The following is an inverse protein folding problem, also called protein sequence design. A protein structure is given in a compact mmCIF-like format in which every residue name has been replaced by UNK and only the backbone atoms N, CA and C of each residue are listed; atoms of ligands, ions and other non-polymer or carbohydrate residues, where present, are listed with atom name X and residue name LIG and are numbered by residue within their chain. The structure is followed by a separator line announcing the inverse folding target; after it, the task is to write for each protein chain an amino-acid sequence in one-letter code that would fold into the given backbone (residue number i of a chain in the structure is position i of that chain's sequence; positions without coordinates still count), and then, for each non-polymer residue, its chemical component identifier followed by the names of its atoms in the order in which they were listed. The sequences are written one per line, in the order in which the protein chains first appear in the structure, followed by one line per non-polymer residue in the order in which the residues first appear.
data_IF_542255852078
#
_entry.id   IF_542255852078
#
_cell.length_a   1.000
_cell.length_b   1.000
_cell.length_c   1.000
_cell.angle_alpha   90.00
_cell.angle_beta   90.00
_cell.angle_gamma   90.00
#
_symmetry.space_group_name_H-M   'P 1'
#
loop_
_entity.id
_entity.type
_entity.pdbx_description
1 polymer ?
#
# COMPACT_ATOMS: atom_id res chain seq x y z
N UNK A 1 -18.44 -13.63 21.15
CA UNK A 1 -17.83 -13.95 19.59
C UNK A 1 -16.89 -12.84 18.94
N UNK A 2 -15.71 -12.47 19.40
CA UNK A 2 -15.29 -10.97 19.32
C UNK A 2 -14.22 -10.95 19.23
N UNK A 3 -13.46 -11.88 19.26
CA UNK A 3 -12.02 -11.70 20.06
C UNK A 3 -11.62 -11.69 17.75
N UNK A 4 -12.23 -12.16 16.66
CA UNK A 4 -11.11 -12.27 15.60
C UNK A 4 -11.35 -10.96 14.68
N UNK A 5 -12.00 -9.61 15.25
CA UNK A 5 -11.98 -8.32 14.36
C UNK A 5 -11.03 -7.61 13.49
N UNK A 6 -9.73 -7.97 14.97
CA UNK A 6 -8.70 -6.97 14.37
C UNK A 6 -7.30 -7.80 14.21
N UNK A 7 -7.51 -9.04 13.51
CA UNK A 7 -7.08 -10.03 13.45
C UNK A 7 -6.80 -10.01 11.54
N UNK A 8 -5.37 -10.12 11.50
CA UNK A 8 -5.13 -10.07 9.84
C UNK A 8 -4.57 -11.35 9.74
N UNK A 9 -5.09 -12.32 8.72
CA UNK A 9 -4.97 -13.69 8.31
C UNK A 9 -3.76 -13.96 7.24
N UNK A 10 -3.22 -13.15 6.60
CA UNK A 10 -1.76 -13.05 5.95
C UNK A 10 -0.73 -13.32 6.94
N UNK A 11 0.28 -14.19 6.15
CA UNK A 11 1.47 -13.88 6.56
C UNK A 11 2.59 -13.73 6.04
N UNK A 12 3.83 -13.17 6.45
CA UNK A 12 4.55 -13.18 5.10
C UNK A 12 5.30 -13.88 4.42
N UNK A 13 5.10 -14.07 3.44
CA UNK A 13 5.73 -14.84 1.73
C UNK A 13 6.50 -15.67 2.09
N UNK A 14 6.83 -16.77 1.92
CA UNK A 14 8.48 -17.06 1.74
C UNK A 14 8.45 -17.73 0.88
N UNK A 15 9.56 -17.49 -0.06
CA UNK A 15 9.72 -18.29 -1.93
C UNK A 15 10.79 -18.67 -1.85
N UNK A 16 10.85 -19.73 -1.84
CA UNK A 16 12.38 -20.48 -3.03
C UNK A 16 12.57 -19.20 -4.38
N UNK A 17 13.38 -18.35 -4.04
CA UNK A 17 14.24 -17.89 -5.42
C UNK A 17 15.24 -18.26 -6.00
N UNK A 18 15.01 -18.30 -7.36
CA UNK A 18 15.98 -18.91 -8.03
C UNK A 18 16.89 -17.27 -8.39
N UNK A 19 18.28 -17.40 -7.75
CA UNK A 19 19.09 -16.38 -7.55
C UNK A 19 19.87 -16.12 -8.86
N UNK A 20 20.05 -17.33 -9.63
CA UNK A 20 20.53 -17.55 -11.15
C UNK A 20 19.65 -16.87 -12.24
N UNK A 21 18.09 -16.32 -11.95
CA UNK A 21 17.08 -15.87 -12.25
C UNK A 21 17.14 -14.50 -12.30
N UNK A 22 17.22 -14.47 -10.81
CA UNK A 22 17.44 -12.82 -10.29
C UNK A 22 19.00 -11.66 -11.09
N UNK A 23 20.14 -13.31 -10.55
CA UNK A 23 21.35 -12.42 -11.33
C UNK A 23 20.89 -12.07 -13.20
N UNK A 24 19.84 -12.66 -14.13
CA UNK A 24 19.15 -12.81 -14.79
C UNK A 24 18.82 -11.06 -15.19
N UNK A 25 17.68 -11.07 -14.16
CA UNK A 25 17.19 -9.84 -14.14
C UNK A 25 18.10 -8.78 -14.19
N UNK A 26 18.71 -8.67 -13.01
CA UNK A 26 19.70 -7.39 -12.97
C UNK A 26 20.88 -7.38 -13.70
N UNK A 27 21.17 -8.27 -14.97
CA UNK A 27 22.14 -7.99 -15.87
C UNK A 27 21.51 -7.22 -16.92
N UNK A 28 19.74 -7.86 -17.20
CA UNK A 28 19.03 -7.50 -18.16
C UNK A 28 18.71 -5.99 -18.29
N UNK A 29 18.62 -5.51 -16.45
CA UNK A 29 18.31 -4.46 -16.41
C UNK A 29 19.73 -3.46 -16.77
N UNK A 30 20.77 -3.67 -16.42
CA UNK A 30 21.95 -3.21 -16.60
C UNK A 30 22.48 -2.64 -17.84
N UNK A 31 21.78 -3.90 -18.93
CA UNK A 31 22.16 -3.63 -20.48
C UNK A 31 21.22 -2.88 -21.16
N UNK A 32 19.66 -2.63 -20.41
CA UNK A 32 18.56 -2.35 -21.32
C UNK A 32 18.06 -1.24 -20.60
N UNK A 33 18.34 -0.55 -19.22
CA UNK A 33 17.77 0.31 -18.82
C UNK A 33 16.22 -0.08 -18.12
N UNK A 34 15.86 -1.38 -18.36
CA UNK A 34 14.20 -1.55 -17.87
C UNK A 34 14.47 -3.07 -17.36
N UNK A 35 13.33 -3.82 -16.62
CA UNK A 35 12.83 -5.04 -16.54
C UNK A 35 11.71 -5.41 -17.44
N UNK A 36 11.61 -7.00 -18.23
CA UNK A 36 10.09 -6.89 -17.97
C UNK A 36 9.14 -7.23 -17.11
N UNK A 37 7.90 -6.82 -17.82
CA UNK A 37 6.51 -7.13 -16.73
C UNK A 37 6.56 -8.46 -16.06
N UNK A 38 6.84 -8.96 -16.93
CA UNK A 38 6.64 -10.98 -16.29
C UNK A 38 8.22 -11.38 -14.95
N UNK A 39 8.83 -10.25 -15.00
CA UNK A 39 9.77 -10.26 -14.04
C UNK A 39 9.55 -9.36 -12.65
N UNK A 40 8.92 -8.62 -12.93
CA UNK A 40 8.51 -7.46 -11.26
C UNK A 40 8.20 -8.21 -10.27
N UNK A 41 7.25 -9.24 -10.18
CA UNK A 41 6.83 -9.82 -9.24
C UNK A 41 7.86 -10.73 -8.48
N UNK A 42 8.48 -11.63 -9.12
CA UNK A 42 9.75 -11.91 -8.68
C UNK A 42 10.83 -11.16 -7.82
N UNK A 43 11.10 -10.13 -8.77
CA UNK A 43 12.20 -8.95 -8.59
C UNK A 43 11.82 -8.17 -7.28
N UNK A 44 10.33 -7.93 -7.12
CA UNK A 44 9.99 -7.30 -5.57
C UNK A 44 9.74 -8.44 -4.73
N UNK A 45 9.55 -9.43 -4.78
CA UNK A 45 9.48 -10.80 -3.47
C UNK A 45 10.80 -10.98 -3.05
N UNK A 46 11.51 -11.24 -4.48
CA UNK A 46 12.84 -10.98 -3.70
C UNK A 46 13.70 -10.24 -3.07
N UNK A 47 13.68 -8.84 -3.22
CA UNK A 47 14.24 -7.74 -2.40
C UNK A 47 13.22 -7.42 -0.97
N UNK A 48 11.83 -8.24 -0.69
CA UNK A 48 11.23 -8.33 0.00
C UNK A 48 11.87 -8.81 1.27
N UNK A 49 12.02 -10.45 0.46
CA UNK A 49 12.75 -11.64 1.73
C UNK A 49 14.01 -11.06 1.69
N UNK A 50 14.54 -10.65 1.12
CA UNK A 50 16.51 -10.36 1.54
C UNK A 50 16.32 -9.23 2.24
N UNK A 51 15.79 -8.59 2.53
CA UNK A 51 15.35 -7.03 3.51
C UNK A 51 14.44 -8.10 4.81
N UNK A 52 14.13 -8.52 4.99
CA UNK A 52 13.28 -9.45 5.91
C UNK A 52 14.40 -10.43 6.36
N UNK A 53 15.16 -11.39 5.65
CA UNK A 53 16.19 -11.73 6.09
C UNK A 53 17.17 -11.42 7.20
N UNK A 54 17.66 -9.58 6.79
CA UNK A 54 18.21 -9.05 8.13
C UNK A 54 17.56 -8.69 9.53
N UNK A 55 16.58 -8.94 9.80
CA UNK A 55 15.69 -8.84 11.02
C UNK A 55 15.67 -10.46 11.53
N UNK A 56 15.54 -11.45 11.40
CA UNK A 56 15.51 -13.01 11.44
C UNK A 56 16.69 -13.24 12.41
N UNK A 57 17.10 -13.74 13.30
CA UNK A 57 17.69 -14.83 13.82
C UNK A 57 18.12 -16.41 12.69
N UNK A 58 16.84 -16.73 12.71
CA UNK A 58 17.09 -17.56 11.94
C UNK A 58 15.68 -17.80 10.58
N UNK A 59 16.04 -18.77 9.67
CA UNK A 59 14.84 -19.11 8.88
C UNK A 59 13.83 -19.34 8.66
N UNK A 60 13.73 -20.12 9.94
CA UNK A 60 12.58 -20.80 10.80
C UNK A 60 11.47 -19.62 11.62
N UNK A 61 11.73 -18.62 11.89
CA UNK A 61 11.33 -17.15 12.26
C UNK A 61 10.36 -16.51 11.44
N UNK A 62 10.58 -16.57 9.88
CA UNK A 62 9.59 -15.48 8.96
C UNK A 62 8.51 -15.61 8.75
N UNK A 63 7.92 -16.49 9.27
CA UNK A 63 6.20 -16.65 9.40
C UNK A 63 5.86 -15.69 10.59
N UNK A 64 6.62 -15.96 11.72
CA UNK A 64 5.94 -15.95 13.00
C UNK A 64 6.71 -14.36 13.61
N UNK A 65 7.91 -13.55 12.73
CA UNK A 65 8.66 -12.49 12.99
C UNK A 65 7.52 -11.22 13.07
N UNK A 66 7.77 -10.76 14.37
CA UNK A 66 7.10 -9.11 14.18
C UNK A 66 7.39 -7.85 13.47
N UNK A 67 8.63 -8.32 13.02
CA UNK A 67 9.06 -7.10 12.78
C UNK A 67 9.70 -5.31 13.32
N UNK A 68 8.67 -5.72 14.83
CA UNK A 68 8.96 -4.53 15.37
C UNK A 68 10.57 -4.23 15.64
N UNK A 69 10.25 -2.72 15.29
CA UNK A 69 11.69 -1.96 15.73
C UNK A 69 13.04 -2.42 14.96
N UNK A 70 12.44 -2.84 13.53
CA UNK A 70 13.34 -3.63 12.36
C UNK A 70 13.60 -2.30 11.28
N UNK A 71 12.19 -1.65 11.44
CA UNK A 71 12.09 -0.65 10.19
C UNK A 71 13.49 -0.06 9.48
N UNK A 72 14.57 0.42 10.44
CA UNK A 72 16.03 1.53 10.26
C UNK A 72 16.96 0.50 9.83
N UNK A 73 17.14 -0.99 9.93
CA UNK A 73 17.89 -1.63 9.56
C UNK A 73 17.50 -2.12 7.73
N UNK A 74 15.96 -2.57 8.24
CA UNK A 74 15.25 -3.14 6.51
C UNK A 74 15.40 -2.03 5.79
N UNK A 75 15.11 -0.45 6.10
CA UNK A 75 15.71 0.44 5.22
C UNK A 75 16.50 0.65 4.86
N UNK A 76 18.00 0.64 5.03
CA UNK A 76 19.14 0.81 5.17
C UNK A 76 19.76 -0.14 4.23
N UNK A 77 19.69 -1.48 4.69
CA UNK A 77 19.57 -2.89 3.72
C UNK A 77 18.93 -2.81 2.22
N UNK A 78 17.83 -2.67 2.29
CA UNK A 78 17.18 -2.00 0.67
C UNK A 78 17.53 -0.85 -0.10
N UNK A 79 18.17 0.07 0.98
CA UNK A 79 18.92 1.48 -0.01
C UNK A 79 20.36 0.75 -0.81
N UNK A 80 20.88 -0.06 0.83
CA UNK A 80 22.02 -0.24 0.20
C UNK A 80 21.89 -1.33 -1.03
N UNK A 81 21.03 -2.34 -1.40
CA UNK A 81 21.28 -3.25 -2.10
C UNK A 81 21.04 -2.65 -3.71
N UNK A 82 20.07 -1.82 -3.56
CA UNK A 82 19.38 -1.24 -5.18
C UNK A 82 20.10 -0.05 -5.62
N UNK A 83 20.73 0.29 -4.58
CA UNK A 83 22.13 1.19 -4.81
C UNK A 83 22.93 0.86 -5.82
N UNK A 84 23.48 -0.59 -5.09
CA UNK A 84 24.29 -1.29 -5.94
C UNK A 84 23.93 -1.78 -7.45
N UNK A 85 22.73 -2.41 -7.44
CA UNK A 85 21.84 -2.55 -8.33
C UNK A 85 21.80 -1.60 -9.69
N UNK A 86 21.80 -0.57 -9.00
CA UNK A 86 21.65 0.47 -9.82
C UNK A 86 20.21 0.90 -10.23
N UNK A 87 19.52 0.72 -9.30
CA UNK A 87 18.21 1.08 -9.45
C UNK A 87 17.64 2.43 -8.56
N UNK A 88 16.99 3.07 -9.43
CA UNK A 88 16.30 4.33 -8.67
C UNK A 88 15.45 4.53 -7.52
N UNK A 89 15.87 4.62 -6.49
CA UNK A 89 15.04 4.22 -5.34
C UNK A 89 15.05 5.72 -4.60
N UNK A 90 14.34 5.47 -3.11
CA UNK A 90 14.39 6.73 -2.24
C UNK A 90 14.01 5.86 -0.69
N UNK A 91 14.93 6.11 -0.12
CA UNK A 91 14.87 5.82 1.91
C UNK A 91 14.05 7.03 1.91
N UNK A 92 13.23 6.85 2.78
CA UNK A 92 12.06 8.18 3.64
C UNK A 92 11.07 7.67 4.91
N UNK A 93 10.87 8.47 5.63
CA UNK A 93 10.32 8.15 6.59
C UNK A 93 8.89 8.64 6.70
N UNK A 94 7.71 8.06 7.07
CA UNK A 94 6.48 7.81 7.23
C UNK A 94 6.33 9.60 7.78
N UNK A 95 6.61 9.73 9.39
CA UNK A 95 6.79 11.06 10.06
C UNK A 95 6.59 12.19 9.13
N UNK A 96 7.56 11.98 7.84
CA UNK A 96 7.95 13.26 7.17
C UNK A 96 6.35 14.06 6.48
N UNK A 97 6.10 12.27 5.87
CA UNK A 97 4.45 12.31 4.89
C UNK A 97 3.30 12.53 5.83
N UNK A 98 3.75 12.25 7.55
CA UNK A 98 2.09 12.77 8.09
C UNK A 98 2.80 13.90 9.06
N UNK A 99 3.96 14.62 8.65
CA UNK A 99 4.24 16.22 9.78
C UNK A 99 4.37 15.79 11.34
N UNK A 100 4.94 14.36 11.54
CA UNK A 100 5.55 14.32 12.98
C UNK A 100 6.68 13.02 12.74
N UNK A 101 6.76 13.48 14.29
CA UNK A 101 8.67 12.58 14.35
C UNK A 101 8.90 11.43 13.68
N UNK A 102 9.67 10.88 13.82
CA UNK A 102 9.97 9.56 12.36
C UNK A 102 9.28 8.44 13.21
N UNK A 103 8.01 8.03 12.23
CA UNK A 103 7.32 6.73 12.97
C UNK A 103 8.10 5.50 12.08
N UNK A 104 7.83 5.75 10.91
CA UNK A 104 8.60 4.45 10.02
C UNK A 104 9.42 4.75 9.14
N UNK A 105 10.06 3.58 8.56
CA UNK A 105 11.43 3.71 7.75
C UNK A 105 11.45 2.41 6.78
N UNK A 106 11.06 3.29 5.33
CA UNK A 106 10.57 3.06 3.89
C UNK A 106 11.98 2.88 2.66
N UNK A 107 11.48 2.35 1.91
CA UNK A 107 11.95 2.93 0.31
C UNK A 107 10.85 2.61 -0.51
N UNK A 108 11.18 3.50 -1.30
CA UNK A 108 10.62 3.70 -2.83
C UNK A 108 11.35 3.38 -3.72
N UNK A 109 10.77 2.51 -4.50
CA UNK A 109 11.37 2.26 -5.67
C UNK A 109 10.62 1.67 -7.23
N UNK A 110 11.53 3.12 -8.04
CA UNK A 110 11.31 3.37 -9.14
C UNK A 110 11.64 2.44 -10.26
N UNK A 111 10.67 1.75 -10.57
CA UNK A 111 10.89 0.49 -11.53
C UNK A 111 10.89 0.75 -12.87
N UNK A 112 11.61 0.70 -13.91
CA UNK A 112 11.48 0.88 -15.58
C UNK A 112 11.07 -0.12 -16.04
N UNK A 113 10.17 -0.41 -16.29
CA UNK A 113 9.18 -1.80 -16.99
C UNK A 113 8.71 -1.74 -18.68
N UNK A 114 9.20 -2.52 -18.99
CA UNK A 114 8.48 -3.15 -20.52
C UNK A 114 7.48 -3.49 -20.77
N UNK A 115 6.45 -2.73 -20.77
CA UNK A 115 4.89 -2.91 -21.34
C UNK A 115 4.18 -2.59 -22.75
N UNK A 116 3.70 -3.47 -23.37
CA UNK A 116 3.35 -2.93 -24.64
C UNK A 116 4.07 -2.97 -25.42
N UNK A 117 5.19 -3.01 -25.49
CA UNK A 117 6.53 -2.69 -26.32
C UNK A 117 6.79 -1.16 -25.93
N UNK A 118 6.15 -0.59 -24.88
CA UNK A 118 6.72 0.57 -23.95
C UNK A 118 7.05 0.71 -22.57
N UNK A 119 8.30 1.57 -22.34
CA UNK A 119 8.84 1.56 -20.90
C UNK A 119 8.45 2.19 -20.44
N UNK A 120 7.37 2.03 -19.13
CA UNK A 120 6.58 2.80 -18.33
C UNK A 120 7.65 2.69 -16.85
N UNK A 121 7.44 3.98 -15.72
CA UNK A 121 8.09 3.66 -14.74
C UNK A 121 6.61 3.90 -13.99
N UNK A 122 7.30 2.55 -12.97
CA UNK A 122 5.85 2.16 -12.11
C UNK A 122 6.96 2.89 -10.13
N UNK A 123 6.04 2.97 -9.55
CA UNK A 123 7.25 3.04 -8.23
C UNK A 123 5.87 2.07 -7.55
N UNK A 124 7.30 1.54 -6.60
CA UNK A 124 6.78 0.85 -5.52
C UNK A 124 6.58 1.25 -4.40
N UNK A 125 5.94 1.33 -3.12
CA UNK A 125 6.49 1.31 -1.47
C UNK A 125 6.84 -0.06 -1.27
N UNK A 126 8.28 -0.38 -0.69
CA UNK A 126 8.49 -1.34 -0.02
C UNK A 126 8.53 -1.54 1.44
N UNK A 127 7.67 -2.11 2.23
CA UNK A 127 7.57 -2.04 3.72
C UNK A 127 7.56 -3.65 4.17
N UNK A 128 8.84 -4.26 3.97
CA UNK A 128 8.54 -5.85 4.39
C UNK A 128 8.75 -5.77 6.03
N UNK A 129 8.03 -4.91 7.12
CA UNK A 129 7.93 -4.66 7.85
C UNK A 129 6.64 -4.38 8.53
N UNK A 130 6.03 -3.98 7.70
CA UNK A 130 4.30 -3.42 7.80
C UNK A 130 3.88 -4.65 9.16
N UNK A 131 4.34 -5.49 9.27
CA UNK A 131 3.11 -6.51 9.94
C UNK A 131 3.39 -5.96 11.47
N UNK A 132 4.49 -5.23 11.87
CA UNK A 132 4.98 -5.27 12.94
C UNK A 132 3.78 -3.92 13.84
N UNK A 133 2.85 -3.14 13.23
CA UNK A 133 1.63 -2.16 13.01
C UNK A 133 0.32 -2.94 12.74
N UNK A 134 0.57 -4.14 12.69
CA UNK A 134 -0.52 -5.14 12.65
C UNK A 134 -0.47 -6.52 13.94
N UNK A 135 -0.41 -6.30 14.71
CA UNK A 135 0.32 -7.04 16.10
C UNK A 135 -1.19 -6.96 17.37
N UNK A 136 -1.89 -7.71 17.46
CA UNK A 136 -2.93 -7.68 18.67
C UNK A 136 -2.75 -7.08 19.65
N UNK A 137 -2.20 -6.44 20.34
CA UNK A 137 -1.95 -5.57 21.38
C UNK A 137 -1.29 -4.19 21.12
N UNK A 138 -1.07 -4.01 19.80
CA UNK A 138 -1.35 -2.85 19.23
C UNK A 138 -2.63 -2.05 18.56
N UNK A 139 -3.67 -3.35 18.09
CA UNK A 139 -4.56 -3.08 17.39
C UNK A 139 -5.65 -3.22 17.78
N UNK A 140 -5.99 -2.21 18.84
CA UNK A 140 -7.41 -2.22 19.66
C UNK A 140 -7.76 -0.98 20.36
N UNK A 141 -8.77 -0.30 20.28
CA UNK A 141 -9.38 0.73 20.89
C UNK A 141 -9.09 1.54 21.84
N UNK A 142 -8.70 0.73 23.06
CA UNK A 142 -8.41 0.92 24.33
C UNK A 142 -6.58 1.38 24.46
N UNK A 143 -6.48 1.01 22.97
CA UNK A 143 -5.09 2.20 23.22
C UNK A 143 -5.25 3.76 23.37
N UNK A 144 -6.43 4.57 23.11
CA UNK A 144 -6.53 5.40 23.47
C UNK A 144 -6.59 5.96 24.80
N UNK A 145 -6.63 5.16 25.57
CA UNK A 145 -6.64 5.54 27.15
C UNK A 145 -5.20 5.19 28.14
N UNK A 146 -4.37 4.76 27.02
CA UNK A 146 -3.55 3.89 27.57
C UNK A 146 -2.05 5.12 27.75
N UNK A 147 -1.51 5.03 29.03
CA UNK A 147 -0.16 6.34 29.25
C UNK A 147 0.61 6.23 27.93
N UNK A 148 1.09 7.07 27.58
CA UNK A 148 2.11 7.19 26.58
C UNK A 148 3.90 6.46 27.14
N UNK A 149 4.28 5.60 26.47
CA UNK A 149 5.51 4.80 26.45
C UNK A 149 6.03 5.21 25.42
N UNK A 150 7.72 5.87 26.04
CA UNK A 150 8.69 5.83 25.11
C UNK A 150 8.89 6.87 24.14
N UNK A 151 9.57 6.50 22.88
CA UNK A 151 9.44 7.62 21.77
C UNK A 151 8.87 8.07 20.86
N UNK A 152 8.06 7.28 20.63
CA UNK A 152 6.46 7.82 19.90
C UNK A 152 5.31 7.51 20.72
N UNK A 153 4.49 8.87 21.18
CA UNK A 153 3.70 8.75 22.30
C UNK A 153 2.65 9.13 21.70
N UNK A 154 1.93 8.45 21.29
CA UNK A 154 0.67 8.51 21.14
C UNK A 154 -0.04 7.81 21.42
N UNK A 155 -1.11 8.15 22.25
CA UNK A 155 -2.26 7.10 22.91
C UNK A 155 -3.73 6.78 21.74
N UNK A 156 -2.99 6.03 21.00
CA UNK A 156 -3.28 5.52 19.78
C UNK A 156 -3.27 4.39 19.32
N UNK A 157 -4.54 3.59 18.27
CA UNK A 157 -4.27 2.25 17.92
C UNK A 157 -3.44 2.29 16.71
N UNK A 158 -2.37 0.95 16.52
CA UNK A 158 -1.64 1.17 15.43
C UNK A 158 -2.18 1.17 13.71
N UNK A 159 -1.59 1.83 12.89
CA UNK A 159 -2.44 1.98 11.55
C UNK A 159 -3.45 0.75 10.79
N UNK A 160 -2.62 -0.43 11.58
CA UNK A 160 -3.91 -1.97 11.34
C UNK A 160 -5.09 -1.99 11.54
N UNK A 161 -5.58 -1.15 12.99
CA UNK A 161 -6.54 -0.49 13.21
C UNK A 161 -7.46 -0.03 12.49
N UNK A 162 -6.90 1.03 11.84
CA UNK A 162 -7.65 1.48 11.18
C UNK A 162 -7.98 1.29 9.43
N UNK A 163 -7.18 0.05 8.68
CA UNK A 163 -7.35 -0.57 7.88
C UNK A 163 -8.39 -1.55 7.98
N UNK A 164 -8.07 -2.16 9.42
CA UNK A 164 -9.57 -3.40 10.00
C UNK A 164 -11.00 -2.86 9.68
N UNK A 165 -11.15 -1.43 9.95
CA UNK A 165 -12.70 -0.75 9.62
C UNK A 165 -13.19 -1.26 8.45
N UNK A 166 -12.37 -1.32 7.84
CA UNK A 166 -13.47 -1.26 6.14
C UNK A 166 -12.62 -2.54 5.24
N UNK A 167 -13.04 -3.46 4.75
CA UNK A 167 -12.93 -4.67 4.11
C UNK A 167 -11.85 -4.43 3.02
N UNK A 168 -11.90 -3.37 2.21
CA UNK A 168 -11.19 -2.64 1.27
C UNK A 168 -9.40 -2.40 1.98
N UNK A 169 -9.46 -1.92 3.45
CA UNK A 169 -8.56 -1.58 4.06
C UNK A 169 -7.74 -3.42 4.71
N UNK A 170 -8.16 -4.05 5.12
CA UNK A 170 -8.29 -5.06 5.61
C UNK A 170 -7.74 -6.17 4.17
N UNK A 171 -8.06 -6.12 3.16
CA UNK A 171 -7.41 -6.99 2.24
C UNK A 171 -6.09 -5.77 2.01
N UNK A 172 -6.07 -4.80 1.40
CA UNK A 172 -5.05 -4.14 1.12
C UNK A 172 -4.05 -4.45 2.14
N UNK A 173 -4.10 -4.45 3.48
CA UNK A 173 -2.78 -4.79 4.65
C UNK A 173 -2.75 -6.13 4.65
N UNK A 174 -3.62 -7.37 4.30
CA UNK A 174 -2.95 -8.65 4.38
C UNK A 174 -2.47 -8.87 3.27
N UNK A 175 -2.55 -8.09 1.79
CA UNK A 175 -1.57 -8.18 0.42
C UNK A 175 -0.49 -7.75 1.08
N UNK A 176 -0.13 -6.56 1.56
CA UNK A 176 0.94 -5.57 2.08
C UNK A 176 1.66 -6.68 3.42
N UNK A 177 1.04 -7.37 4.48
CA UNK A 177 1.45 -7.95 4.78
C UNK A 177 2.12 -9.62 4.80
N UNK A 178 1.62 -9.84 3.28
CA UNK A 178 2.45 -11.49 2.38
C UNK A 178 3.57 -10.69 1.82
N UNK A 179 2.96 -9.86 0.87
CA UNK A 179 4.04 -9.57 -0.89
C UNK A 179 4.90 -8.33 -0.03
N UNK A 180 5.15 -7.77 1.55
CA UNK A 180 5.78 -6.46 1.70
C UNK A 180 5.93 -5.28 0.95
N UNK A 181 5.38 -5.21 -0.14
CA UNK A 181 5.29 -3.75 -0.94
C UNK A 181 3.79 -3.64 -1.88
N UNK A 182 3.46 -2.50 -2.20
CA UNK A 182 2.55 -2.46 -3.08
C UNK A 182 2.76 -1.22 -4.16
N UNK A 183 2.05 -0.83 -4.92
CA UNK A 183 1.96 -0.51 -6.18
C UNK A 183 1.93 1.04 -5.71
N UNK A 184 2.57 2.23 -5.72
CA UNK A 184 2.35 3.81 -5.43
C UNK A 184 1.40 4.00 -6.50
N UNK A 185 -0.44 4.17 -6.27
CA UNK A 185 -0.90 4.66 -6.99
C UNK A 185 -2.01 5.33 -5.86
N UNK A 186 -2.82 5.67 -6.49
CA UNK A 186 -4.07 6.86 -5.74
C UNK A 186 -4.64 6.19 -4.38
N UNK A 187 -5.15 5.20 -4.81
CA UNK A 187 -6.01 4.44 -3.84
C UNK A 187 -5.18 3.67 -2.87
N UNK A 188 -4.00 3.10 -3.31
CA UNK A 188 -3.19 2.37 -2.20
C UNK A 188 -2.43 3.39 -1.16
N UNK A 189 -1.86 4.37 -1.99
CA UNK A 189 -1.04 5.32 -1.34
C UNK A 189 -1.93 5.95 -0.50
N UNK A 190 -3.26 6.38 -0.67
CA UNK A 190 -4.04 6.58 0.48
C UNK A 190 -4.74 5.84 1.48
N UNK A 191 -4.71 5.05 1.18
CA UNK A 191 -5.00 3.85 2.30
C UNK A 191 -3.82 3.64 3.49
N UNK A 192 -2.96 3.67 2.60
CA UNK A 192 -1.97 3.08 3.40
C UNK A 192 -1.32 4.79 4.47
N UNK A 193 -1.32 5.66 3.58
CA UNK A 193 -0.90 6.76 4.38
C UNK A 193 -2.13 7.56 5.58
N UNK A 194 -3.47 7.33 5.17
CA UNK A 194 -4.25 7.37 6.27
C UNK A 194 -4.36 6.72 7.19
N UNK A 195 -4.39 5.81 7.27
CA UNK A 195 -4.43 4.95 9.27
C UNK A 195 -2.79 5.77 9.62
N UNK A 196 -2.01 5.58 8.75
CA UNK A 196 -0.79 6.54 9.65
C UNK A 196 -1.06 7.70 10.00
N UNK A 197 -1.96 8.72 9.96
CA UNK A 197 -2.27 9.85 9.80
C UNK A 197 -3.42 9.72 10.95
N UNK A 198 -4.28 8.39 10.86
CA UNK A 198 -5.14 8.45 12.15
C UNK A 198 -4.26 7.75 13.10
N UNK A 199 -3.04 6.84 13.05
CA UNK A 199 -2.45 6.56 13.98
C UNK A 199 -1.72 8.08 14.98
N UNK A 200 -1.55 8.93 14.38
CA UNK A 200 -0.86 10.19 14.95
C UNK A 200 -1.67 11.16 15.37
N UNK A 201 -3.21 11.12 15.34
CA UNK A 201 -4.17 11.45 15.56
C UNK A 201 -4.71 11.39 16.98
N UNK A 202 -4.42 12.06 17.96
CA UNK A 202 -5.13 11.65 19.28
C UNK A 202 -6.32 12.14 19.43
N UNK A 203 -7.09 11.32 20.37
CA UNK A 203 -8.42 11.41 20.74
C UNK A 203 -9.17 13.04 20.87
N UNK A 204 -8.03 13.43 21.82
CA UNK A 204 -8.36 14.99 21.83
C UNK A 204 -8.46 15.61 20.53
N UNK A 205 -7.83 15.40 19.50
CA UNK A 205 -7.81 16.33 17.89
C UNK A 205 -9.16 16.11 17.32
N UNK A 206 -10.21 15.46 17.53
CA UNK A 206 -11.32 14.97 17.06
C UNK A 206 -11.83 16.08 17.60
N UNK A 207 -12.66 16.90 16.82
CA UNK A 207 -13.68 17.53 17.24
C UNK A 207 -15.05 16.98 17.27
N UNK A 208 -15.60 16.13 16.91
CA UNK A 208 -16.75 15.33 17.41
C UNK A 208 -15.62 13.95 18.36
N UNK A 209 -16.04 13.49 19.34
CA UNK A 209 -15.51 12.62 19.97
C UNK A 209 -16.09 11.46 19.74
N UNK A 210 -17.85 11.03 19.12
CA UNK A 210 -18.21 10.01 18.62
C UNK A 210 -17.42 9.18 17.61
N UNK A 211 -16.68 10.01 16.85
CA UNK A 211 -16.11 9.32 15.55
C UNK A 211 -14.64 8.82 15.99
N UNK A 212 -13.88 9.23 17.07
CA UNK A 212 -13.06 8.71 17.92
C UNK A 212 -13.09 6.87 17.43
N UNK A 213 -12.25 6.70 16.75
CA UNK A 213 -11.74 4.44 16.50
C UNK A 213 -12.84 4.64 15.86
N UNK A 214 -13.47 5.44 14.72
CA UNK A 214 -14.35 4.89 13.67
C UNK A 214 -14.25 5.72 12.49
N UNK A 215 -13.29 6.27 12.34
CA UNK A 215 -12.95 6.71 10.99
C UNK A 215 -11.97 6.42 10.40
N UNK A 216 -12.19 5.85 9.33
CA UNK A 216 -10.61 5.21 8.52
C UNK A 216 -9.95 6.16 6.82
N UNK A 217 -10.25 6.83 7.14
CA UNK A 217 -9.98 7.97 5.93
C UNK A 217 -9.64 9.41 6.47
N UNK A 218 -9.23 10.23 5.51
CA UNK A 218 -8.47 11.51 5.74
C UNK A 218 -9.34 12.49 4.44
N UNK A 219 -9.26 13.41 4.56
CA UNK A 219 -8.96 14.85 3.54
C UNK A 219 -8.35 14.70 2.52
N UNK A 220 -6.82 13.75 2.56
CA UNK A 220 -6.39 13.77 1.61
C UNK A 220 -6.66 12.83 0.47
N UNK A 221 -5.88 12.81 -0.92
CA UNK A 221 -5.94 12.12 -1.53
C UNK A 221 -4.50 11.12 -1.91
N UNK A 222 -4.53 9.98 -2.17
CA UNK A 222 -3.37 9.62 -2.54
C UNK A 222 -2.52 10.40 -3.47
N UNK A 223 -2.45 11.31 -4.58
CA UNK A 223 -1.75 12.07 -4.95
C UNK A 223 -0.84 13.22 -4.05
N UNK A 224 -1.72 13.89 -3.26
CA UNK A 224 -1.30 14.53 -2.21
C UNK A 224 0.10 13.95 -1.70
N UNK A 225 -0.49 12.92 -0.98
CA UNK A 225 0.54 11.81 -0.38
C UNK A 225 1.81 11.34 -1.32
N UNK A 226 1.54 11.08 -2.57
CA UNK A 226 2.81 10.11 -3.74
C UNK A 226 3.16 12.07 -4.44
N UNK A 227 2.85 13.09 -3.84
CA UNK A 227 3.24 14.58 -3.82
C UNK A 227 4.46 14.77 -2.82
N UNK A 228 3.88 14.78 -1.86
CA UNK A 228 4.41 14.68 0.41
C UNK A 228 5.63 13.78 0.29
N UNK A 229 5.56 12.04 -0.55
CA UNK A 229 6.25 11.25 -0.34
C UNK A 229 7.53 11.34 -1.25
N UNK A 230 7.18 12.37 -2.42
CA UNK A 230 8.59 13.05 -3.45
C UNK A 230 8.76 14.20 -3.44
N UNK A 231 8.15 15.05 -2.62
CA UNK A 231 8.99 16.36 -2.32
C UNK A 231 9.90 16.56 -0.89
N UNK A 232 10.53 15.75 -0.32
CA UNK A 232 11.45 15.88 1.32
C UNK A 232 11.01 16.75 1.96
N UNK A 233 9.80 17.77 1.65
CA UNK A 233 9.64 19.00 2.36
C UNK A 233 8.86 18.93 3.61
N UNK A 234 9.86 19.14 4.61
CA UNK A 234 9.37 19.01 5.87
C UNK A 234 8.72 19.90 6.78
N UNK A 235 8.38 20.84 5.78
CA UNK A 235 7.81 21.85 6.34
C UNK A 235 5.81 22.06 5.80
N UNK A 236 5.08 21.34 6.35
CA UNK A 236 3.75 21.45 6.20
C UNK A 236 3.36 21.43 7.91
N UNK A 237 2.29 22.23 8.12
CA UNK A 237 1.61 22.49 9.04
C UNK A 237 0.33 22.43 8.67
N UNK A 238 0.15 21.44 9.30
CA UNK A 238 -1.09 20.79 9.36
C UNK A 238 -2.39 21.68 9.55
N UNK A 239 -2.97 22.68 9.05
CA UNK A 239 -4.79 23.16 9.41
C UNK A 239 -5.14 22.14 8.44
N UNK A 240 -6.43 22.02 9.34
CA UNK A 240 -7.40 21.38 8.86
C UNK A 240 -7.03 19.33 8.38
N UNK A 241 -7.26 18.81 9.32
CA UNK A 241 -7.59 17.30 9.23
C UNK A 241 -9.11 17.57 8.81
N UNK A 242 -9.66 17.45 8.01
CA UNK A 242 -10.84 16.58 7.72
C UNK A 242 -11.28 15.83 7.96
N UNK A 243 -11.70 15.47 9.28
CA UNK A 243 -11.98 14.25 9.28
C UNK A 243 -13.26 13.66 8.65
N UNK A 244 -13.52 13.16 7.75
CA UNK A 244 -14.90 13.08 6.88
C UNK A 244 -15.32 11.64 7.90
N UNK A 245 -16.83 11.42 8.17
CA UNK A 245 -17.68 10.55 8.67
C UNK A 245 -18.36 9.33 7.34
N UNK A 246 -17.35 8.27 7.80
CA UNK A 246 -18.07 6.48 6.97
C UNK A 246 -19.58 6.90 6.72
N UNK A 247 -20.59 7.51 7.35
CA UNK A 247 -21.67 7.26 7.36
C UNK A 247 -22.20 7.98 5.77
N UNK A 248 -21.18 9.49 6.06
CA UNK A 248 -21.78 10.11 5.00
C UNK A 248 -21.17 9.93 3.12
N UNK A 249 -20.21 9.39 3.34
CA UNK A 249 -19.33 8.60 2.01
C UNK A 249 -20.05 7.84 1.11
N UNK A 250 -20.76 6.64 2.30
CA UNK A 250 -21.70 5.85 1.83
C UNK A 250 -22.79 6.63 0.82
N UNK A 251 -23.90 7.55 1.62
CA UNK A 251 -24.39 8.21 1.37
C UNK A 251 -24.59 9.63 0.31
N UNK A 252 -22.96 9.90 0.01
CA UNK A 252 -22.72 10.60 -0.67
C UNK A 252 -22.54 9.88 -2.28
N UNK A 253 -21.84 8.65 -2.22
CA UNK A 253 -21.71 7.99 -3.19
C UNK A 253 -22.69 7.31 -3.80
N UNK A 254 -24.41 6.80 -3.31
CA UNK A 254 -25.19 6.57 -2.97
C UNK A 254 -26.15 7.69 -4.04
N UNK A 255 -26.02 8.87 -3.31
CA UNK A 255 -26.58 10.58 -3.73
C UNK A 255 -25.88 10.37 -5.16
N UNK A 256 -24.89 10.40 -5.78
CA UNK A 256 -24.28 10.61 -6.69
C UNK A 256 -24.73 9.58 -7.36
N UNK A 257 -24.58 8.50 -7.56
CA UNK A 257 -25.40 7.41 -8.30
C UNK A 257 -26.56 7.62 -8.60
N UNK A 258 -27.59 7.86 -7.75
CA UNK A 258 -29.19 8.22 -7.47
C UNK A 258 -28.97 9.44 -8.70
N UNK A 259 -28.46 10.54 -8.68
CA UNK A 259 -28.14 11.81 -9.30
C UNK A 259 -28.25 11.58 -10.32
N UNK A 260 -26.91 10.37 -11.13
CA UNK A 260 -26.79 10.08 -12.38
C UNK A 260 -27.58 9.31 -13.14
N UNK A 261 -28.59 8.43 -12.73
CA UNK A 261 -30.36 8.13 -12.90
C UNK A 261 -31.32 8.65 -13.16
N UNK A 262 -31.33 10.00 -12.65
CA UNK A 262 -32.30 10.76 -12.94
C UNK A 262 -31.84 11.36 -13.75
N UNK A 263 -31.76 11.82 -15.17
CA UNK A 263 -32.37 12.73 -16.31
C UNK A 263 -32.66 11.69 -17.32
N UNK A 264 -33.38 11.26 -17.92
CA UNK A 264 -34.21 11.21 -19.55
C UNK A 264 -32.98 10.52 -20.44
N UNK A 265 -33.49 9.04 -20.74
CA UNK A 265 -34.28 8.21 -21.99
C UNK A 265 -33.12 9.11 -23.27
N UNK A 266 -32.17 8.22 -23.88
CA UNK A 266 -32.24 7.63 -24.92
C UNK A 266 -31.54 6.36 -24.85
N UNK A 267 -32.05 5.36 -25.05
CA UNK A 267 -32.46 4.43 -24.93
C UNK A 267 -31.97 4.01 -26.78
N UNK A 268 -31.39 3.14 -27.77
CA UNK A 268 -31.00 2.66 -28.87
C UNK A 268 -29.75 4.07 -29.37
N UNK A 269 -28.50 3.37 -29.46
CA UNK A 269 -27.41 3.39 -29.81
C UNK A 269 -26.19 2.43 -29.72
N UNK A 270 -26.21 1.55 -28.73
CA UNK A 270 -25.28 0.32 -28.02
C UNK A 270 -25.15 -1.07 -28.95
N UNK A 271 -26.56 -1.10 -29.45
CA UNK A 271 -26.34 -2.72 -29.74
C UNK A 271 -25.62 -2.43 -31.11
N UNK A 272 -25.99 -1.71 -32.21
CA UNK A 272 -25.13 -1.78 -33.34
C UNK A 272 -23.74 -1.56 -33.37
N UNK A 273 -23.14 -2.01 -32.40
CA UNK A 273 -21.59 -1.82 -32.51
C UNK A 273 -20.91 -3.03 -32.22
N UNK A 274 -21.77 -3.61 -31.91
CA UNK A 274 -21.69 -5.71 -31.26
C UNK A 274 -22.00 -6.43 -31.90
N UNK A 275 -22.25 -6.06 -33.19
CA UNK A 275 -22.88 -7.24 -34.26
C UNK A 275 -22.20 -7.29 -35.33
N UNK A 276 -21.22 -5.96 -35.52
CA UNK A 276 -20.21 -6.08 -36.74
C UNK A 276 -18.60 -6.82 -36.61
N UNK A 277 -18.21 -7.13 -35.23
CA UNK A 277 -16.94 -7.64 -35.18
C UNK A 277 -17.27 -9.40 -35.17
N UNK A 278 -18.18 -10.18 -35.41
CA UNK A 278 -18.69 -11.46 -35.36
C UNK A 278 -18.44 -11.62 -36.78
N UNK A 279 -18.03 -11.47 -38.18
CA UNK A 279 -18.03 -12.00 -39.27
C UNK A 279 -17.03 -11.47 -39.93
N UNK A 280 -15.86 -12.16 -39.80
CA UNK A 280 -14.57 -12.59 -40.69
C UNK A 280 -13.86 -13.31 -40.04
N UNK A 281 -14.26 -14.41 -40.24
CA UNK A 281 -13.44 -15.97 -39.91
C UNK A 281 -13.55 -16.55 -41.62
N UNK A 282 -12.54 -16.60 -42.55
CA UNK A 282 -12.51 -17.40 -43.32
C UNK A 282 -12.39 -18.91 -42.73
N UNK A 283 -13.21 -19.48 -42.92
CA UNK A 283 -13.10 -20.64 -43.21
C UNK A 283 -13.77 -21.64 -44.32
N UNK A 284 -13.08 -22.11 -45.51
CA UNK A 284 -12.99 -23.71 -46.24
C UNK A 284 -14.40 -24.17 -46.13
N UNK A 285 -14.90 -24.09 -47.45
CA UNK A 285 -15.78 -24.89 -48.16
C UNK A 285 -15.47 -25.80 -49.08
N UNK A 286 -14.83 -27.03 -49.22
CA UNK A 286 -15.05 -28.31 -50.17
C UNK A 286 -16.08 -27.98 -51.10
N UNK A 287 -15.97 -27.95 -52.61
CA UNK A 287 -16.74 -28.73 -53.44
C UNK A 287 -17.21 -29.91 -53.61
N UNK A 288 -18.55 -29.96 -53.87
CA UNK A 288 -19.67 -30.69 -54.64
C UNK A 288 -20.68 -30.22 -54.77
#
# INVERSE_FOLDING_TARGET
MEDNIYLFLQEPKKYEINIDYIAKIEKFYQQHGFIPENCVNTFLDWLVMEARKKCLNSEEDFLNFSYKGCCGRVQGALKDLLDRMGFPNKAFNIGNVVAHKPIHALNMLTLPILKNDKVVLDNYILDPTFRQFTLKEENRFERYFEEERGAIKVATPHPGYFLNLTPQGREFANELIKDGYFLMNDENTKLYCDAFQLYVTPKEDYTDKSLVGKVSFTGYSGADYIKLINTNLTNFTMSDIYIEDPVVSANKISRKIKKLFKKKDDSIEIEKMLNDITSNVPDSKFYK
#
